data_IF_043034037945
#
_entry.id   IF_043034037945
#
_cell.length_a   1.000
_cell.length_b   1.000
_cell.length_c   1.000
_cell.angle_alpha   90.00
_cell.angle_beta   90.00
_cell.angle_gamma   90.00
#
_symmetry.space_group_name_H-M   'P 1'
#
loop_
_entity.id
_entity.type
_entity.pdbx_description
1 polymer ?
#
# COMPACT_ATOMS: atom_id res chain seq x y z
N UNK A 1 13.68 11.64 10.58
CA UNK A 1 14.11 10.94 11.46
C UNK A 1 14.95 9.95 11.64
N UNK A 2 16.30 9.87 11.83
CA UNK A 2 17.30 9.03 11.55
C UNK A 2 16.65 7.69 12.38
N UNK A 3 16.52 6.65 11.96
CA UNK A 3 15.52 5.20 13.00
C UNK A 3 16.57 3.90 12.73
N UNK A 4 17.18 3.18 13.47
CA UNK A 4 17.61 2.09 13.28
C UNK A 4 16.35 0.78 13.69
N UNK A 5 16.82 -0.43 12.90
CA UNK A 5 15.58 -1.13 13.06
C UNK A 5 16.46 -2.84 12.76
N UNK A 6 16.18 -3.43 14.03
CA UNK A 6 17.00 -5.10 14.22
C UNK A 6 16.27 -6.26 13.56
N UNK A 7 14.56 -5.90 13.44
CA UNK A 7 13.47 -6.96 13.46
C UNK A 7 13.51 -7.37 12.06
N UNK A 8 14.61 -7.28 11.08
CA UNK A 8 14.55 -7.47 9.76
C UNK A 8 15.31 -7.79 9.38
N UNK A 9 16.66 -8.31 10.08
CA UNK A 9 18.10 -7.94 10.11
C UNK A 9 18.35 -9.26 9.12
N UNK A 10 17.44 -10.19 9.29
CA UNK A 10 17.78 -11.75 8.41
C UNK A 10 17.29 -11.40 6.99
N UNK A 11 16.94 -10.16 6.51
CA UNK A 11 16.20 -10.01 5.05
C UNK A 11 17.06 -9.10 4.73
N UNK A 12 18.16 -8.09 5.39
CA UNK A 12 18.69 -7.57 4.74
C UNK A 12 19.67 -8.00 3.80
N UNK A 13 19.42 -7.74 2.25
CA UNK A 13 20.44 -7.69 1.16
C UNK A 13 19.51 -8.42 0.20
N UNK A 14 18.27 -8.31 0.14
CA UNK A 14 17.09 -7.53 -0.90
C UNK A 14 17.67 -6.12 -0.85
N UNK A 15 16.38 -6.13 -1.67
CA UNK A 15 16.08 -4.41 -2.34
C UNK A 15 15.53 -3.25 -1.64
N UNK A 16 14.72 -3.81 -0.20
CA UNK A 16 14.09 -3.15 0.65
C UNK A 16 14.12 -3.06 2.10
N UNK A 17 15.10 -4.47 2.62
CA UNK A 17 14.94 -4.39 3.67
C UNK A 17 16.40 -3.75 4.34
N UNK A 18 16.40 -2.93 5.37
CA UNK A 18 18.08 -2.00 5.83
C UNK A 18 17.62 -1.77 7.12
N UNK A 19 18.99 -1.90 8.23
CA UNK A 19 19.11 -1.77 9.59
C UNK A 19 19.22 -0.22 9.74
N UNK A 20 19.54 0.69 8.62
CA UNK A 20 19.50 1.86 9.19
C UNK A 20 18.83 2.53 8.00
N UNK A 21 18.33 3.50 8.23
CA UNK A 21 17.19 4.51 7.52
C UNK A 21 16.64 6.06 7.89
N UNK A 22 16.03 6.53 7.40
CA UNK A 22 15.24 7.57 7.77
C UNK A 22 13.91 7.52 7.41
N UNK A 23 13.39 8.13 8.28
CA UNK A 23 11.76 8.30 8.39
C UNK A 23 11.50 9.52 7.90
N UNK A 24 10.95 9.69 6.42
CA UNK A 24 10.21 11.05 6.37
C UNK A 24 8.61 10.65 6.54
N UNK A 25 7.77 11.39 7.48
CA UNK A 25 6.36 11.04 7.72
C UNK A 25 5.76 12.13 8.80
N UNK A 26 4.64 12.08 8.93
CA UNK A 26 3.52 12.72 9.91
C UNK A 26 2.61 12.06 10.67
N UNK A 27 2.44 12.64 12.06
CA UNK A 27 1.49 12.19 12.93
C UNK A 27 0.47 12.81 13.07
N UNK A 28 -1.07 12.46 12.56
CA UNK A 28 -2.72 13.55 13.13
C UNK A 28 -2.93 12.81 14.28
N UNK A 29 -3.44 14.32 15.17
CA UNK A 29 -3.64 13.34 16.75
C UNK A 29 -5.21 14.20 16.82
N UNK A 30 -6.05 13.69 15.43
CA UNK A 30 -7.19 14.54 15.00
C UNK A 30 -7.29 15.29 14.30
N UNK A 31 -5.89 16.66 13.88
CA UNK A 31 -6.04 18.08 13.11
C UNK A 31 -6.92 17.64 11.92
N UNK A 32 -6.32 16.48 11.09
CA UNK A 32 -6.43 15.86 9.63
C UNK A 32 -6.42 14.41 9.65
N UNK A 33 -7.04 14.10 8.85
CA UNK A 33 -6.85 12.63 8.41
C UNK A 33 -6.99 12.13 6.94
N UNK A 34 -7.57 11.17 5.99
CA UNK A 34 -6.99 10.80 5.22
C UNK A 34 -7.57 11.67 3.98
N UNK A 35 -8.03 12.80 4.19
CA UNK A 35 -7.97 13.68 2.69
C UNK A 35 -7.08 14.40 2.47
N UNK A 36 -6.81 15.10 3.30
CA UNK A 36 -5.63 15.75 3.91
C UNK A 36 -4.26 15.02 3.38
N UNK A 37 -4.24 14.15 4.16
CA UNK A 37 -2.95 12.65 4.31
C UNK A 37 -2.99 12.36 2.47
N UNK A 38 -3.49 11.83 1.94
CA UNK A 38 -3.60 11.42 0.40
C UNK A 38 -3.31 12.40 0.00
N UNK A 39 -3.52 13.62 -0.22
CA UNK A 39 -3.42 14.65 -1.07
C UNK A 39 -2.17 14.95 -0.84
N UNK A 40 -1.34 15.33 0.38
CA UNK A 40 -0.32 15.81 1.03
C UNK A 40 0.26 15.13 0.28
N UNK A 41 0.48 13.26 0.47
CA UNK A 41 1.30 12.42 0.03
C UNK A 41 1.96 12.37 -1.00
N UNK A 42 0.26 12.35 -2.29
CA UNK A 42 0.72 12.49 -3.84
C UNK A 42 1.15 13.54 -4.18
N UNK A 43 0.69 14.62 -3.81
CA UNK A 43 1.49 15.90 -4.02
C UNK A 43 3.03 15.67 -3.80
N UNK A 44 3.60 15.17 -3.05
CA UNK A 44 4.83 15.42 -2.58
C UNK A 44 5.49 14.13 -3.25
N UNK A 45 5.07 13.39 -3.79
CA UNK A 45 5.61 12.47 -4.77
C UNK A 45 5.60 12.84 -6.04
N UNK A 46 4.28 12.98 -6.47
CA UNK A 46 4.73 14.18 -7.70
C UNK A 46 4.81 14.57 -8.00
N UNK A 47 4.89 16.02 -7.06
CA UNK A 47 5.73 17.16 -7.48
C UNK A 47 7.18 17.82 -6.47
N UNK A 48 7.10 17.37 -5.68
CA UNK A 48 8.28 17.19 -4.89
C UNK A 48 9.47 16.63 -5.38
N UNK A 49 9.01 14.79 -5.08
CA UNK A 49 9.89 13.92 -5.70
C UNK A 49 10.00 13.78 -7.05
N UNK A 50 9.14 14.21 -7.71
CA UNK A 50 8.92 14.16 -9.36
C UNK A 50 8.54 12.99 -9.53
N UNK A 51 8.18 11.84 -9.06
CA UNK A 51 7.26 10.80 -9.99
C UNK A 51 6.38 10.93 -10.83
N UNK A 52 6.23 9.80 -11.72
CA UNK A 52 5.53 10.12 -12.57
C UNK A 52 4.33 9.25 -12.40
N UNK A 53 2.83 9.67 -12.32
CA UNK A 53 1.83 9.63 -11.37
C UNK A 53 1.68 8.24 -12.12
N UNK A 54 2.25 7.85 -13.75
CA UNK A 54 1.66 6.43 -14.44
C UNK A 54 2.59 5.37 -13.83
N UNK A 55 3.44 5.66 -13.12
CA UNK A 55 4.02 4.60 -12.47
C UNK A 55 3.92 4.08 -10.93
N UNK A 56 2.43 5.13 -10.29
CA UNK A 56 2.20 5.03 -9.26
C UNK A 56 0.59 4.16 -9.17
N UNK A 57 0.95 3.39 -8.27
CA UNK A 57 -0.09 2.32 -7.81
C UNK A 57 -0.51 2.28 -6.67
N UNK A 58 -1.50 2.04 -6.21
CA UNK A 58 -2.31 1.70 -4.95
C UNK A 58 -3.01 1.14 -4.70
N UNK A 59 -2.50 0.70 -3.06
CA UNK A 59 -3.50 -0.49 -1.90
C UNK A 59 -4.25 0.29 -1.25
N UNK A 60 -5.36 -0.26 -0.79
CA UNK A 60 -6.50 0.01 0.35
C UNK A 60 -7.31 -1.41 0.85
N UNK A 61 -7.64 -1.04 1.86
CA UNK A 61 -8.52 -2.56 2.55
C UNK A 61 -9.76 -3.04 2.25
N UNK A 62 -9.80 -4.05 1.57
CA UNK A 62 -11.22 -4.72 1.21
C UNK A 62 -12.47 -4.49 2.51
N UNK A 63 -12.47 -4.54 3.70
CA UNK A 63 -12.81 -4.53 4.55
C UNK A 63 -13.11 -6.14 4.97
N UNK A 64 -13.29 -6.40 6.11
CA UNK A 64 -13.39 -7.65 7.01
C UNK A 64 -15.13 -7.59 7.64
N UNK A 65 -16.31 -8.16 7.44
CA UNK A 65 -17.46 -7.55 7.97
C UNK A 65 -17.73 -9.42 8.93
N UNK A 66 -16.59 -10.25 8.82
CA UNK A 66 -16.92 -10.37 10.20
C UNK A 66 -16.16 -10.10 11.46
N UNK A 67 -15.35 -8.79 11.00
CA UNK A 67 -14.83 -8.33 11.99
C UNK A 67 -15.53 -7.16 12.34
N UNK A 68 -16.47 -6.58 11.37
CA UNK A 68 -17.57 -5.37 11.25
C UNK A 68 -16.35 -4.35 10.93
N UNK A 69 -15.45 -4.63 10.09
CA UNK A 69 -14.82 -3.33 9.33
C UNK A 69 -15.48 -3.45 8.18
N UNK A 70 -15.74 -1.97 7.74
CA UNK A 70 -15.90 -1.91 6.37
C UNK A 70 -14.81 -1.53 5.46
N UNK A 71 -14.97 -1.74 4.12
CA UNK A 71 -14.42 -1.60 3.19
C UNK A 71 -13.88 0.18 2.89
N UNK A 72 -12.52 0.24 2.98
CA UNK A 72 -11.69 1.19 2.33
C UNK A 72 -12.33 2.47 1.18
N UNK A 73 -13.57 2.71 1.33
CA UNK A 73 -14.31 3.10 -0.39
C UNK A 73 -13.59 4.64 -0.31
N UNK A 74 -13.76 5.11 0.63
CA UNK A 74 -13.43 6.30 1.10
C UNK A 74 -11.94 6.80 0.76
N UNK A 75 -11.26 6.09 0.82
CA UNK A 75 -9.51 5.89 0.24
C UNK A 75 -9.07 5.78 -1.10
N UNK A 76 -10.25 5.09 -1.19
CA UNK A 76 -10.07 4.52 -2.92
C UNK A 76 -10.89 5.78 -3.91
N UNK A 77 -11.97 6.45 -3.09
CA UNK A 77 -12.54 7.47 -4.11
C UNK A 77 -11.37 8.72 -3.87
N UNK A 78 -10.70 9.00 -2.65
CA UNK A 78 -9.83 10.30 -2.65
C UNK A 78 -8.62 9.65 -4.06
N UNK A 79 -8.11 8.69 -3.63
CA UNK A 79 -7.21 8.32 -5.09
C UNK A 79 -7.47 8.37 -6.29
N UNK A 80 -8.70 7.94 -6.75
CA UNK A 80 -9.29 8.26 -7.61
C UNK A 80 -9.67 9.54 -8.10
N UNK A 81 -9.66 10.59 -7.30
CA UNK A 81 -9.95 11.91 -7.82
C UNK A 81 -8.50 12.17 -7.88
N UNK A 82 -7.42 11.76 -7.13
CA UNK A 82 -6.12 12.72 -7.27
C UNK A 82 -5.44 12.08 -8.62
N UNK A 83 -5.48 10.36 -9.37
CA UNK A 83 -4.91 10.31 -10.60
C UNK A 83 -5.76 10.97 -11.35
N UNK A 84 -6.66 11.58 -11.54
CA UNK A 84 -7.69 11.94 -12.14
C UNK A 84 -7.55 13.36 -13.24
N UNK A 85 -7.19 14.65 -11.10
CA UNK A 85 -6.58 15.51 -11.34
C UNK A 85 -5.15 15.22 -12.09
N UNK A 86 -4.06 14.37 -12.12
CA UNK A 86 -2.78 14.20 -13.06
C UNK A 86 -3.60 13.83 -14.49
N UNK A 87 -4.79 12.82 -14.91
CA UNK A 87 -4.71 13.16 -16.11
C UNK A 87 -4.75 11.35 -16.34
N UNK A 88 -5.04 10.87 -15.30
CA UNK A 88 -4.63 9.14 -14.85
C UNK A 88 -5.87 8.65 -14.86
N UNK A 89 -6.79 7.20 -15.84
CA UNK A 89 -6.88 6.74 -15.22
C UNK A 89 -7.01 5.80 -14.14
N UNK A 90 -8.03 5.40 -12.70
CA UNK A 90 -7.61 4.77 -12.10
C UNK A 90 -9.01 3.90 -11.83
N UNK A 91 -8.64 2.92 -12.26
CA UNK A 91 -9.64 1.06 -12.17
C UNK A 91 -9.88 0.89 -11.12
N UNK A 92 -10.50 1.19 -10.16
CA UNK A 92 -10.61 -0.19 -8.85
C UNK A 92 -10.24 -1.53 -9.48
N UNK A 93 -9.82 -2.87 -8.31
CA UNK A 93 -9.53 -3.61 -8.49
C UNK A 93 -9.60 -5.06 -7.30
N UNK A 94 -10.63 -5.35 -6.76
CA UNK A 94 -10.83 -6.38 -6.07
C UNK A 94 -9.60 -7.84 -5.86
N UNK A 95 -8.50 -7.29 -5.30
CA UNK A 95 -7.64 -8.43 -5.08
C UNK A 95 -8.17 -9.70 -4.13
N UNK A 96 -7.73 -9.60 -2.92
CA UNK A 96 -8.22 -10.00 -1.60
C UNK A 96 -7.10 -10.26 -0.85
N UNK A 97 -6.50 -11.73 -1.01
CA UNK A 97 -5.23 -12.25 -0.68
C UNK A 97 -4.28 -12.46 -1.42
N UNK A 98 -3.13 -11.99 -0.97
CA UNK A 98 -1.35 -11.84 -2.13
C UNK A 98 -1.75 -13.22 -3.10
N UNK A 99 -2.13 -14.34 -2.60
CA UNK A 99 -2.27 -15.63 -2.99
C UNK A 99 -3.28 -15.06 -4.58
N UNK A 100 -4.52 -14.77 -3.96
CA UNK A 100 -5.26 -14.01 -4.86
C UNK A 100 -4.78 -13.18 -5.95
N UNK A 101 -3.63 -12.63 -6.06
CA UNK A 101 -3.16 -11.78 -6.83
C UNK A 101 -1.97 -11.93 -7.89
N UNK A 102 -1.83 -13.24 -7.46
CA UNK A 102 -0.87 -14.20 -8.18
C UNK A 102 -1.85 -14.47 -9.39
N UNK A 103 -3.11 -14.97 -9.30
CA UNK A 103 -3.85 -15.47 -10.08
C UNK A 103 -4.75 -14.59 -10.95
N UNK A 104 -5.09 -13.12 -10.43
CA UNK A 104 -5.85 -12.19 -10.76
C UNK A 104 -4.82 -11.32 -11.86
N UNK A 105 -3.78 -10.91 -11.48
CA UNK A 105 -3.21 -10.03 -11.70
C UNK A 105 -4.00 -8.62 -11.63
N UNK A 106 -2.72 -7.85 -12.55
CA UNK A 106 -3.09 -5.91 -12.57
C UNK A 106 -4.77 -6.16 -12.97
N UNK A 107 -5.01 -6.65 -13.59
CA UNK A 107 -6.53 -6.36 -14.54
C UNK A 107 -6.86 -4.68 -15.02
N UNK A 108 -5.35 -4.45 -15.62
CA UNK A 108 -5.55 -2.97 -15.92
C UNK A 108 -6.16 -1.84 -14.62
N UNK A 109 -6.02 -2.12 -13.43
CA UNK A 109 -5.85 -1.87 -12.26
C UNK A 109 -5.30 -1.07 -11.91
N UNK A 110 -5.47 0.10 -11.32
CA UNK A 110 -4.47 1.41 -10.14
C UNK A 110 -4.34 1.44 -8.61
N UNK A 111 -6.09 1.16 -8.87
CA UNK A 111 -6.26 0.85 -7.24
C UNK A 111 -6.66 -0.80 -6.87
N UNK A 112 -5.77 -0.86 -5.76
CA UNK A 112 -6.15 -2.15 -5.28
C UNK A 112 -6.78 -2.76 -3.92
N UNK A 113 -7.58 -3.50 -3.76
CA UNK A 113 -7.97 -3.61 -2.78
C UNK A 113 -7.55 -5.25 -2.02
N UNK A 114 -6.99 -5.16 -0.95
CA UNK A 114 -6.34 -6.24 -0.26
C UNK A 114 -7.09 -6.78 1.00
N UNK A 115 -6.47 -7.77 1.78
CA UNK A 115 -7.15 -7.64 2.88
C UNK A 115 -6.79 -7.42 4.06
N UNK A 116 -6.12 -8.12 5.26
CA UNK A 116 -5.86 -7.43 6.32
C UNK A 116 -4.26 -8.00 6.71
N UNK A 117 -3.48 -8.72 5.67
CA UNK A 117 -2.59 -9.08 5.84
C UNK A 117 -1.76 -7.78 5.05
N UNK A 118 -2.40 -7.25 4.19
CA UNK A 118 -1.22 -6.17 3.25
C UNK A 118 -2.07 -4.82 3.44
N UNK A 119 -3.60 -4.46 3.73
CA UNK A 119 -3.94 -3.20 4.17
C UNK A 119 -4.18 -3.21 5.75
N UNK A 120 -3.69 -3.54 6.57
CA UNK A 120 -3.93 -3.64 7.97
C UNK A 120 -2.74 -3.31 9.08
N UNK A 121 -2.90 -2.06 9.75
CA UNK A 121 -1.57 -1.35 10.54
C UNK A 121 -2.01 -1.83 11.79
N UNK A 122 -1.13 -2.39 12.65
CA UNK A 122 -1.22 -2.77 14.22
C UNK A 122 0.54 -2.47 14.87
N UNK A 123 0.76 -2.75 15.80
CA UNK A 123 2.07 -2.39 16.41
C UNK A 123 2.97 -4.19 16.22
N UNK A 124 2.12 -5.21 15.68
CA UNK A 124 2.71 -6.59 15.34
C UNK A 124 2.40 -6.77 14.42
N UNK A 125 2.31 -8.33 14.07
CA UNK A 125 1.78 -8.95 12.71
C UNK A 125 0.77 -8.16 12.19
N UNK A 126 0.92 -8.00 10.76
CA UNK A 126 -0.42 -7.26 9.99
C UNK A 126 -1.69 -8.22 10.21
N UNK A 127 -2.71 -8.13 11.38
CA UNK A 127 -4.40 -8.78 10.94
C UNK A 127 -4.65 -8.37 12.04
N UNK A 128 -5.80 -8.24 11.78
CA UNK A 128 -7.21 -8.27 12.48
C UNK A 128 -7.17 -8.81 13.87
N UNK A 129 -7.32 -10.39 13.30
CA UNK A 129 -7.54 -11.25 14.47
C UNK A 129 -6.37 -11.08 15.47
N UNK A 130 -5.01 -10.95 15.44
CA UNK A 130 -3.83 -10.87 16.26
C UNK A 130 -4.12 -9.46 17.07
N UNK A 131 -4.80 -8.42 16.66
CA UNK A 131 -4.68 -7.16 17.59
C UNK A 131 -5.42 -7.37 18.80
N UNK A 132 -4.50 -6.68 19.60
CA UNK A 132 -5.09 -6.90 21.11
C UNK A 132 -5.82 -5.94 21.27
N UNK A 133 -6.92 -5.90 21.99
CA UNK A 133 -8.46 -5.10 22.13
C UNK A 133 -7.41 -3.82 22.99
N UNK A 134 -7.82 -2.60 22.68
CA UNK A 134 -7.23 -1.23 23.20
C UNK A 134 -5.66 -0.75 22.31
N UNK A 135 -5.05 -1.91 21.28
CA UNK A 135 -3.68 -1.34 20.61
C UNK A 135 -4.61 -0.62 19.74
N UNK A 136 -4.04 0.56 19.51
CA UNK A 136 -4.09 1.32 18.02
C UNK A 136 -3.66 0.13 16.80
N UNK A 137 -4.84 0.27 16.05
CA UNK A 137 -4.80 -0.15 14.81
C UNK A 137 -5.75 0.22 13.87
N UNK A 138 -5.98 -0.12 12.43
CA UNK A 138 -6.38 0.37 11.65
C UNK A 138 -6.07 0.04 9.75
N UNK A 139 -7.29 0.13 9.58
CA UNK A 139 -6.61 0.24 7.62
C UNK A 139 -5.37 1.13 7.54
N UNK A 140 -5.12 0.55 6.53
CA UNK A 140 -3.91 1.52 5.52
C UNK A 140 -4.28 1.35 4.15
N UNK A 141 -3.33 2.77 3.35
CA UNK A 141 -2.73 2.77 2.45
C UNK A 141 -2.09 3.07 1.61
N UNK A 142 -1.68 2.08 0.84
CA UNK A 142 0.06 2.20 0.27
C UNK A 142 -0.01 2.47 -0.84
N UNK A 143 1.28 2.99 -0.99
CA UNK A 143 1.67 3.53 -2.45
C UNK A 143 2.80 2.63 -3.05
N UNK A 144 2.58 2.27 -4.30
CA UNK A 144 3.88 1.42 -5.01
C UNK A 144 4.15 2.16 -6.05
N UNK A 145 5.74 1.90 -6.52
CA UNK A 145 6.24 2.17 -7.69
C UNK A 145 6.73 1.19 -8.44
N UNK A 146 5.94 1.58 -10.46
CA UNK A 146 6.18 0.24 -11.29
C UNK A 146 7.54 0.61 -12.04
N UNK A 147 8.74 -0.16 -11.56
CA UNK A 147 10.14 -0.06 -12.13
C UNK A 147 9.42 -0.63 -13.73
N UNK A 148 8.55 -1.34 -14.12
CA UNK A 148 8.46 -1.74 -15.42
C UNK A 148 9.16 -3.30 -15.52
N UNK A 149 10.00 -2.92 -14.89
CA UNK A 149 10.51 -4.78 -14.79
C UNK A 149 9.73 -5.81 -15.38
N UNK A 150 10.06 -6.63 -16.17
CA UNK A 150 9.46 -8.30 -16.38
C UNK A 150 8.98 -8.82 -15.45
N UNK A 151 8.16 -9.44 -15.00
CA UNK A 151 7.74 -10.38 -13.82
C UNK A 151 8.25 -11.08 -13.88
N UNK A 152 8.93 -12.18 -13.12
CA UNK A 152 9.62 -13.12 -12.36
C UNK A 152 8.33 -14.31 -11.81
N UNK A 153 8.09 -14.82 -12.99
CA UNK A 153 7.30 -15.92 -12.73
C UNK A 153 7.36 -17.07 -11.58
N UNK A 154 8.86 -16.88 -11.29
CA UNK A 154 8.85 -17.99 -10.02
C UNK A 154 8.03 -17.63 -8.74
N UNK A 155 7.60 -16.65 -8.77
CA UNK A 155 6.61 -15.67 -7.36
C UNK A 155 5.43 -16.12 -8.14
N UNK A 156 4.76 -16.06 -9.04
CA UNK A 156 3.21 -16.12 -9.33
C UNK A 156 2.83 -16.42 -10.43
N UNK A 157 1.99 -16.78 -11.19
CA UNK A 157 1.40 -17.04 -12.65
C UNK A 157 1.01 -15.46 -13.32
N UNK A 158 0.50 -14.46 -12.41
CA UNK A 158 0.30 -13.19 -13.03
C UNK A 158 1.24 -11.64 -11.99
N UNK A 159 1.64 -10.97 -11.71
CA UNK A 159 1.65 -9.75 -10.97
C UNK A 159 0.71 -9.02 -10.71
N UNK A 160 1.35 -8.34 -9.50
CA UNK A 160 0.65 -7.53 -8.80
C UNK A 160 1.23 -6.76 -7.87
N UNK A 161 0.66 -5.81 -7.17
CA UNK A 161 1.72 -4.18 -6.32
C UNK A 161 2.33 -5.35 -5.52
N UNK A 162 1.77 -6.45 -4.63
CA UNK A 162 1.92 -6.75 -3.54
C UNK A 162 3.19 -7.77 -4.00
N UNK A 163 3.74 -8.32 -4.88
CA UNK A 163 4.48 -9.10 -5.72
C UNK A 163 5.75 -8.73 -5.55
N UNK A 164 6.36 -10.05 -4.72
CA UNK A 164 8.02 -9.57 -4.56
C UNK A 164 9.30 -9.92 -5.59
N UNK A 165 8.84 -9.59 -6.91
CA UNK A 165 9.25 -9.94 -7.61
C UNK A 165 10.46 -8.63 -8.37
N UNK A 166 10.11 -7.56 -7.33
CA UNK A 166 11.30 -6.76 -8.41
C UNK A 166 10.31 -5.68 -8.92
N UNK A 167 9.20 -5.66 -9.24
CA UNK A 167 8.53 -4.84 -10.42
C UNK A 167 8.46 -3.66 -9.85
N UNK A 168 7.22 -4.02 -8.35
CA UNK A 168 7.01 -3.07 -7.84
C UNK A 168 7.80 -2.81 -6.39
N UNK A 169 8.04 -1.20 -5.79
CA UNK A 169 8.38 -1.26 -4.59
C UNK A 169 7.13 -0.11 -3.97
#
# INVERSE_FOLDING_TARGET
QKSFRAEDIEEVGDNRHTTFFEMLGNWSLGDYFKKEQLRWFFEFLTEEVGLSPEHLYVTVFIGDEKAGVLKDTESAQIWKQLFKEKGVDAKEVEIGSESDGYIKGMQDGRIFFYDDKKNWWNRGKPSLKTTPIGDPAGPDSEVFYDFRTPHNKAFGKECHPNCDCGRFM
#
